data_IF_855733331273
#
_entry.id   IF_855733331273
#
_cell.length_a   1.000
_cell.length_b   1.000
_cell.length_c   1.000
_cell.angle_alpha   90.00
_cell.angle_beta   90.00
_cell.angle_gamma   90.00
#
_symmetry.space_group_name_H-M   'P 1'
#
loop_
_entity.id
_entity.type
_entity.pdbx_description
1 polymer ?
#
# COMPACT_ATOMS: atom_id res chain seq x y z
N UNK A 1 0.61 -1.36 21.25
CA UNK A 1 -0.28 -0.27 20.40
C UNK A 1 -1.14 -0.76 20.10
N UNK A 2 -1.37 -1.14 18.83
CA UNK A 2 -2.74 -1.38 18.07
C UNK A 2 -3.38 -2.89 18.41
N UNK A 3 -2.91 -3.58 19.34
CA UNK A 3 -3.85 -4.58 20.00
C UNK A 3 -4.62 -4.07 21.36
N UNK A 4 -3.74 -2.71 21.63
CA UNK A 4 -4.52 -2.06 23.30
C UNK A 4 -5.52 -0.93 22.54
N UNK A 5 -5.41 -0.29 21.43
CA UNK A 5 -6.13 0.46 20.90
C UNK A 5 -7.55 -0.65 20.20
N UNK A 6 -7.26 -1.76 19.54
CA UNK A 6 -8.24 -2.30 19.55
C UNK A 6 -9.30 -2.88 20.32
N UNK A 7 -8.58 -3.73 21.31
CA UNK A 7 -9.15 -3.70 22.82
C UNK A 7 -9.86 -3.09 23.33
N UNK A 8 -9.98 -1.64 23.15
CA UNK A 8 -10.73 -0.11 23.67
C UNK A 8 -11.73 -0.01 22.89
N UNK A 9 -11.70 -1.03 21.64
CA UNK A 9 -13.17 -0.73 20.78
C UNK A 9 -12.80 0.27 19.41
N UNK A 10 -11.00 0.91 19.74
CA UNK A 10 -10.96 2.11 18.17
C UNK A 10 -10.38 1.08 17.06
N UNK A 11 -11.04 1.46 15.74
CA UNK A 11 -10.25 0.76 14.48
C UNK A 11 -9.42 1.12 14.18
N UNK A 12 -8.23 0.61 13.64
CA UNK A 12 -6.81 0.99 14.06
C UNK A 12 -6.57 0.67 12.56
N UNK A 13 -5.15 1.22 11.69
CA UNK A 13 -4.78 0.88 10.08
C UNK A 13 -3.07 1.55 10.01
N UNK A 14 -2.26 0.69 9.86
CA UNK A 14 -1.22 1.06 9.34
C UNK A 14 -0.86 1.52 8.00
N UNK A 15 -0.48 2.73 7.95
CA UNK A 15 -0.01 3.09 6.50
C UNK A 15 1.36 3.11 6.43
N UNK A 16 1.88 2.21 4.75
CA UNK A 16 2.93 1.79 4.57
C UNK A 16 3.20 1.32 2.81
N UNK A 17 4.56 1.72 2.34
CA UNK A 17 5.12 1.37 0.81
C UNK A 17 5.03 -0.23 1.04
N UNK A 18 4.91 -0.91 1.92
CA UNK A 18 4.75 -2.31 1.66
C UNK A 18 6.17 -3.31 1.68
N UNK A 19 6.97 -2.51 2.13
CA UNK A 19 8.78 -2.59 1.41
C UNK A 19 9.12 -3.96 2.50
N UNK A 20 8.52 -3.14 4.16
CA UNK A 20 9.14 -4.69 4.90
C UNK A 20 7.82 -5.53 5.38
N UNK A 21 6.98 -5.29 4.72
CA UNK A 21 5.72 -6.37 4.45
C UNK A 21 6.05 -7.90 4.70
N UNK A 22 6.08 -8.83 5.57
CA UNK A 22 6.02 -10.47 5.46
C UNK A 22 5.13 -10.83 6.92
N UNK A 23 4.66 -12.04 6.34
CA UNK A 23 3.80 -12.35 7.98
C UNK A 23 4.18 -12.60 8.96
N UNK A 24 5.63 -12.40 9.40
CA UNK A 24 5.91 -11.85 10.41
C UNK A 24 5.53 -10.82 11.40
N UNK A 25 5.64 -9.48 10.27
CA UNK A 25 5.22 -8.19 10.48
C UNK A 25 3.55 -8.20 10.86
N UNK A 26 3.50 -8.59 9.88
CA UNK A 26 1.73 -8.55 10.45
C UNK A 26 1.33 -9.79 11.23
N UNK A 27 1.41 -10.35 12.31
CA UNK A 27 1.56 -11.31 13.39
C UNK A 27 2.00 -10.02 14.61
N UNK A 28 2.89 -9.54 14.52
CA UNK A 28 3.52 -8.62 15.36
C UNK A 28 2.56 -7.22 15.56
N UNK A 29 2.22 -7.46 14.08
CA UNK A 29 0.78 -5.94 14.23
C UNK A 29 -0.56 -6.37 14.54
N UNK A 30 -0.80 -7.18 15.79
CA UNK A 30 -1.90 -7.70 16.40
C UNK A 30 -2.99 -6.65 16.49
N UNK A 31 -4.31 -6.99 15.88
CA UNK A 31 -5.56 -6.16 16.31
C UNK A 31 -5.67 -4.80 15.52
N UNK A 32 -4.49 -5.12 14.09
CA UNK A 32 -5.05 -3.84 13.26
C UNK A 32 -6.54 -4.27 12.48
N UNK A 33 -7.04 -3.55 12.03
CA UNK A 33 -7.83 -3.86 11.10
C UNK A 33 -8.15 -3.71 9.15
N UNK A 34 -6.90 -2.29 9.58
CA UNK A 34 -6.77 -2.32 7.74
C UNK A 34 -5.31 -1.97 7.44
N UNK A 35 -4.74 -2.26 6.48
CA UNK A 35 -3.63 -2.32 5.96
C UNK A 35 -3.77 -1.40 4.74
N UNK A 36 -2.97 -0.13 4.74
CA UNK A 36 -2.75 1.16 3.73
C UNK A 36 -1.77 0.47 2.66
N UNK A 37 -1.57 0.09 1.58
CA UNK A 37 -0.89 0.05 0.76
C UNK A 37 -0.76 1.48 0.55
N UNK A 38 0.42 2.49 -0.22
CA UNK A 38 1.19 3.49 -0.59
C UNK A 38 1.82 3.19 -2.24
N UNK A 39 0.84 3.26 -3.03
CA UNK A 39 0.97 2.77 -4.59
C UNK A 39 0.60 3.76 -5.55
N UNK A 40 1.97 4.49 -5.72
CA UNK A 40 1.42 5.59 -6.93
C UNK A 40 1.71 5.29 -8.31
N UNK A 41 2.91 4.13 -8.32
CA UNK A 41 2.99 3.61 -9.61
C UNK A 41 2.78 2.65 -9.72
N UNK A 42 2.47 1.29 -10.49
CA UNK A 42 2.86 0.16 -11.15
C UNK A 42 4.09 -0.03 -12.03
N UNK A 43 4.25 0.95 -12.65
CA UNK A 43 5.85 0.99 -13.43
C UNK A 43 7.07 1.07 -12.73
N UNK A 44 7.98 0.96 -11.98
CA UNK A 44 9.32 0.40 -11.35
C UNK A 44 9.36 1.52 -11.54
N UNK A 45 10.09 2.01 -12.76
CA UNK A 45 10.97 3.40 -13.23
C UNK A 45 10.13 4.21 -13.00
N UNK A 46 9.20 4.77 -13.08
CA UNK A 46 7.90 5.64 -12.29
C UNK A 46 8.15 6.18 -10.85
N UNK A 47 8.43 5.09 -10.28
CA UNK A 47 8.79 5.07 -8.44
C UNK A 47 10.24 5.09 -8.63
N UNK A 48 10.95 5.56 -9.13
CA UNK A 48 12.45 5.51 -9.53
C UNK A 48 12.45 7.10 -9.21
N UNK A 49 11.94 7.48 -10.65
CA UNK A 49 11.99 8.84 -10.96
C UNK A 49 11.12 10.05 -9.88
N UNK A 50 10.03 9.07 -9.44
CA UNK A 50 10.08 10.36 -7.81
C UNK A 50 10.66 9.63 -6.75
N UNK A 51 11.54 9.26 -6.63
CA UNK A 51 11.83 9.45 -5.65
C UNK A 51 11.39 8.54 -4.30
N UNK A 52 10.62 7.57 -4.78
CA UNK A 52 9.48 6.50 -3.21
C UNK A 52 10.43 5.59 -3.37
N UNK A 53 12.04 5.24 -3.86
CA UNK A 53 12.62 4.53 -3.76
C UNK A 53 13.91 5.32 -3.19
N UNK A 54 14.15 4.06 -2.11
CA UNK A 54 15.16 4.60 -0.99
C UNK A 54 16.55 3.82 -2.02
N UNK A 55 18.10 4.79 -1.17
CA UNK A 55 18.76 4.14 -2.39
C UNK A 55 19.31 2.77 -2.04
N UNK A 56 19.59 2.16 -2.89
CA UNK A 56 20.01 0.43 -2.80
C UNK A 56 18.66 -0.31 -2.72
N UNK A 57 17.63 0.35 -3.36
CA UNK A 57 16.49 -0.69 -3.35
C UNK A 57 15.72 -0.44 -4.57
N UNK A 58 14.86 -1.77 -4.53
CA UNK A 58 14.26 -2.22 -5.73
C UNK A 58 13.19 -1.19 -5.88
N UNK A 59 12.77 -0.71 -7.01
CA UNK A 59 11.26 -0.56 -7.30
C UNK A 59 10.34 -1.77 -7.34
N UNK A 60 8.74 -1.42 -6.59
CA UNK A 60 7.89 -2.61 -6.74
C UNK A 60 6.97 -2.20 -8.33
N UNK A 61 6.77 -3.00 -8.92
CA UNK A 61 5.99 -3.47 -10.05
C UNK A 61 4.97 -3.92 -9.59
N UNK A 62 3.61 -3.87 -10.88
CA UNK A 62 2.56 -4.81 -10.29
C UNK A 62 2.12 -5.83 -9.97
N UNK A 63 3.33 -6.88 -9.58
CA UNK A 63 3.55 -7.98 -9.42
C UNK A 63 4.32 -8.29 -7.86
N UNK A 64 4.86 -7.70 -7.55
CA UNK A 64 5.31 -7.06 -6.19
C UNK A 64 4.68 -7.08 -5.35
N UNK A 65 3.64 -5.63 -5.71
CA UNK A 65 2.24 -5.20 -4.83
C UNK A 65 1.26 -6.20 -4.79
N UNK A 66 1.10 -7.05 -6.21
CA UNK A 66 -0.07 -8.59 -5.94
C UNK A 66 0.14 -9.35 -4.75
N UNK A 67 1.48 -9.88 -4.76
CA UNK A 67 1.88 -10.94 -3.38
C UNK A 67 2.05 -10.18 -2.17
N UNK A 68 1.87 -9.05 -2.30
CA UNK A 68 1.59 -7.97 -1.00
C UNK A 68 0.68 -7.71 -0.75
N UNK A 69 -0.58 -7.75 -1.58
CA UNK A 69 -1.69 -7.43 -1.29
C UNK A 69 -2.40 -9.19 -1.07
N UNK A 70 -1.84 -9.95 -1.66
CA UNK A 70 -2.20 -11.30 -1.32
C UNK A 70 -2.07 -11.38 0.49
N UNK A 71 -0.43 -10.72 0.84
CA UNK A 71 -0.01 -11.56 1.98
C UNK A 71 -0.98 -10.25 3.09
N UNK A 72 -1.56 -9.66 2.89
CA UNK A 72 -2.37 -8.61 3.61
C UNK A 72 -4.10 -9.53 3.77
N UNK A 73 -4.22 -9.95 2.61
CA UNK A 73 -5.61 -10.51 2.49
C UNK A 73 -5.60 -11.70 3.36
N UNK A 74 -4.29 -12.67 2.89
CA UNK A 74 -4.06 -14.13 4.14
C UNK A 74 -4.05 -13.90 5.28
N UNK A 75 -3.97 -12.61 5.81
CA UNK A 75 -3.98 -12.03 7.44
C UNK A 75 -5.18 -11.60 7.52
N UNK A 76 -6.31 -11.78 6.74
CA UNK A 76 -8.07 -11.61 7.21
C UNK A 76 -7.95 -9.50 7.17
N UNK A 77 -6.55 -8.72 6.66
CA UNK A 77 -7.18 -7.46 6.26
C UNK A 77 -7.82 -6.77 5.79
N UNK A 78 -8.47 -5.83 5.85
CA UNK A 78 -9.25 -4.87 5.00
C UNK A 78 -8.12 -4.06 4.16
N UNK A 79 -8.31 -4.22 2.85
CA UNK A 79 -7.66 -3.65 1.76
C UNK A 79 -7.99 -1.69 1.94
N UNK A 80 -6.94 -0.86 1.79
CA UNK A 80 -6.88 0.40 1.16
C UNK A 80 -5.75 1.09 0.66
N UNK A 81 -5.97 1.35 -0.70
CA UNK A 81 -5.20 1.88 -1.48
C UNK A 81 -5.02 3.48 -1.21
N UNK A 82 -3.84 3.92 -0.90
CA UNK A 82 -3.55 5.73 -0.95
C UNK A 82 -2.28 5.53 -2.74
N UNK A 83 -2.71 6.51 -3.36
CA UNK A 83 -1.89 6.81 -4.59
C UNK A 83 -2.15 8.24 -4.50
N UNK A 84 -0.54 9.27 -4.53
CA UNK A 84 -0.73 10.44 -5.25
C UNK A 84 -0.54 10.84 -6.58
N UNK A 85 -0.95 11.20 -7.40
CA UNK A 85 -0.83 11.84 -8.45
C UNK A 85 0.27 13.21 -8.68
N UNK A 86 0.89 12.80 -9.61
CA UNK A 86 2.20 14.10 -9.68
C UNK A 86 2.50 13.99 -11.03
N UNK A 87 3.75 14.80 -11.02
CA UNK A 87 4.28 15.16 -12.62
C UNK A 87 4.56 13.94 -13.38
N UNK A 88 4.98 13.27 -12.78
CA UNK A 88 5.38 11.57 -13.19
C UNK A 88 4.45 10.53 -13.50
N UNK A 89 3.28 10.76 -12.62
CA UNK A 89 2.57 9.25 -13.05
C UNK A 89 1.12 9.66 -13.47
N UNK A 90 1.02 11.09 -13.47
CA UNK A 90 -0.66 11.46 -14.35
C UNK A 90 -1.16 11.37 -15.42
N UNK A 91 -0.28 10.48 -16.05
CA UNK A 91 -0.64 10.04 -17.88
C UNK A 91 -0.91 8.22 -17.22
N UNK A 92 -0.31 7.83 -15.81
CA UNK A 92 -0.59 6.26 -15.91
C UNK A 92 -1.83 6.04 -15.67
N UNK A 93 -1.98 4.98 -16.42
CA UNK A 93 -3.46 4.10 -15.91
C UNK A 93 -3.63 3.14 -14.89
N UNK A 94 -3.96 3.03 -13.95
CA UNK A 94 -4.25 1.99 -13.07
C UNK A 94 -5.19 1.67 -13.31
N UNK A 95 -6.49 1.13 -13.59
CA UNK A 95 -7.72 1.23 -13.66
C UNK A 95 -7.47 -0.70 -13.97
N UNK A 96 -6.50 -1.01 -14.53
CA UNK A 96 -7.18 -2.50 -14.52
C UNK A 96 -6.13 -3.33 -13.50
N UNK A 97 -5.38 -2.54 -12.70
CA UNK A 97 -4.80 -2.74 -11.56
C UNK A 97 -5.67 -2.51 -10.03
N UNK A 98 -6.21 -1.79 -10.29
CA UNK A 98 -7.41 -1.16 -9.13
C UNK A 98 -8.59 -2.03 -9.27
N UNK A 99 -8.84 -2.55 -10.94
CA UNK A 99 -10.21 -3.61 -10.27
C UNK A 99 -9.56 -4.72 -10.26
N UNK A 100 -8.53 -5.47 -10.26
CA UNK A 100 -7.96 -6.61 -10.12
C UNK A 100 -7.70 -6.78 -8.43
N UNK A 101 -7.03 -5.55 -7.92
CA UNK A 101 -6.70 -5.78 -6.36
C UNK A 101 -8.13 -5.17 -5.70
N UNK A 102 -8.79 -4.66 -6.02
CA UNK A 102 -10.26 -4.21 -5.63
C UNK A 102 -9.84 -3.68 -4.09
N UNK A 103 -9.64 -2.83 -3.75
CA UNK A 103 -9.50 -2.41 -2.52
C UNK A 103 -10.99 -1.46 -1.74
N UNK A 104 -10.89 -2.00 -0.82
CA UNK A 104 -12.88 -1.62 -0.30
C UNK A 104 -12.42 0.25 -0.42
N UNK A 105 -11.48 0.68 -0.38
CA UNK A 105 -11.15 2.05 -0.46
C UNK A 105 -9.80 2.26 -1.34
N UNK A 106 -9.81 3.27 -1.92
CA UNK A 106 -8.83 4.11 -3.18
C UNK A 106 -9.29 5.40 -2.66
N UNK A 107 -7.82 6.18 -2.33
CA UNK A 107 -7.69 7.49 -1.76
C UNK A 107 -6.91 8.09 -2.96
N UNK A 108 -7.00 9.37 -3.68
CA UNK A 108 -6.53 9.84 -4.65
C UNK A 108 -5.93 11.20 -4.16
N UNK A 109 -4.72 11.22 -4.30
CA UNK A 109 -4.24 13.13 -3.47
C UNK A 109 -3.59 13.32 -4.97
N UNK A 110 -3.63 15.20 -4.87
CA UNK A 110 -2.41 15.36 -6.20
C UNK A 110 -1.91 16.05 -5.05
N UNK A 111 -0.66 15.71 -5.74
CA UNK A 111 0.75 16.86 -5.52
C UNK A 111 0.67 17.92 -5.93
N UNK A 112 0.65 19.35 -5.07
CA UNK A 112 1.00 20.62 -5.68
C UNK A 112 2.50 20.90 -5.60
N UNK A 113 3.05 20.93 -6.70
CA UNK A 113 4.21 21.64 -6.91
C UNK A 113 3.99 22.18 -8.33
#
# INVERSE_FOLDING_TARGET
>A
MTAEASNLGMTTMVVSNGLTLNEQLLRDLSGLHWFVLSIDSIIPETNALSGRIGPGRLAFGAEEYLERISLIRNAGLRLKMNTVVSAFNWQEDMSAFVLEVLPERLKIFRHYE
#
